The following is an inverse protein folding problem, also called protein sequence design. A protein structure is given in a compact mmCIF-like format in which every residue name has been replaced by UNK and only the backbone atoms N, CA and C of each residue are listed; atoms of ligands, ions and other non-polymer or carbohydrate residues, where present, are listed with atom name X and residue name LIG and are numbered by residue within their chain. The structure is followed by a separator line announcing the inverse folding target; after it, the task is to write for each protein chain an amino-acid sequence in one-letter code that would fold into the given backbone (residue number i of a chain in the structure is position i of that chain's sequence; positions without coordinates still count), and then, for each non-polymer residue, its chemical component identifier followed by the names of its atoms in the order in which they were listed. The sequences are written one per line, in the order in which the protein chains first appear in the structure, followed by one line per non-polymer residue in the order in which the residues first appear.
data_IF_063249263217
#
_entry.id   IF_063249263217
#
_cell.length_a   1.000
_cell.length_b   1.000
_cell.length_c   1.000
_cell.angle_alpha   90.00
_cell.angle_beta   90.00
_cell.angle_gamma   90.00
#
_symmetry.space_group_name_H-M   'P 1'
#
loop_
_entity.id
_entity.type
_entity.pdbx_description
1 polymer ?
#
# COMPACT_ATOMS: atom_id res chain seq x y z
N UNK A 1 6.83 7.02 7.32
CA UNK A 1 7.51 5.78 7.21
C UNK A 1 8.76 6.61 8.93
N UNK A 2 9.13 7.65 8.42
CA UNK A 2 10.73 7.91 9.65
C UNK A 2 10.32 7.74 10.87
N UNK A 3 8.93 8.56 11.22
CA UNK A 3 8.64 8.44 12.35
C UNK A 3 8.30 7.40 13.47
N UNK A 4 7.23 6.25 12.95
CA UNK A 4 7.21 4.98 12.96
C UNK A 4 8.38 4.16 13.19
N UNK A 5 9.12 4.59 12.17
CA UNK A 5 10.58 3.67 12.40
C UNK A 5 11.51 4.46 13.34
N UNK A 6 11.39 5.51 13.57
CA UNK A 6 12.35 5.97 14.76
C UNK A 6 11.59 5.79 16.32
N UNK A 7 10.49 5.64 16.56
CA UNK A 7 9.50 5.62 17.65
C UNK A 7 9.77 3.72 17.72
N UNK A 8 9.80 3.01 16.84
CA UNK A 8 10.35 1.43 16.86
C UNK A 8 11.41 1.46 17.62
N UNK A 9 12.77 2.15 16.71
CA UNK A 9 14.27 2.51 17.17
C UNK A 9 13.87 2.57 19.16
N UNK A 10 13.34 3.18 19.23
CA UNK A 10 13.30 3.83 20.60
C UNK A 10 12.78 2.85 21.43
N UNK A 11 12.40 1.51 21.11
CA UNK A 11 11.86 0.81 22.04
C UNK A 11 9.98 1.18 22.02
N UNK A 12 9.49 1.65 21.24
CA UNK A 12 8.24 2.17 21.33
C UNK A 12 7.10 1.86 19.64
N UNK A 13 7.40 0.55 19.58
CA UNK A 13 6.66 0.21 18.80
C UNK A 13 5.17 0.33 18.42
N UNK A 14 4.63 1.26 17.37
CA UNK A 14 3.14 1.32 17.34
C UNK A 14 1.66 0.38 17.32
N UNK A 15 2.82 -0.66 16.53
CA UNK A 15 2.55 -2.38 16.01
C UNK A 15 3.41 -3.11 16.96
N UNK A 16 2.91 -3.96 17.44
CA UNK A 16 3.71 -5.19 17.84
C UNK A 16 3.98 -6.27 17.08
N UNK A 17 4.74 -6.55 17.08
CA UNK A 17 5.45 -7.47 16.11
C UNK A 17 5.23 -8.54 15.40
N UNK A 18 4.58 -8.97 17.25
CA UNK A 18 3.75 -10.63 17.26
C UNK A 18 2.19 -10.51 15.92
N UNK A 19 1.58 -9.06 15.82
CA UNK A 19 0.70 -9.34 15.06
C UNK A 19 0.80 -9.58 14.17
N UNK A 20 2.16 -9.56 13.35
CA UNK A 20 2.50 -9.19 11.96
C UNK A 20 3.58 -11.01 11.48
N UNK A 21 3.74 -11.62 12.84
CA UNK A 21 4.61 -12.87 13.10
C UNK A 21 3.58 -13.41 12.58
N UNK A 22 2.16 -13.95 12.66
CA UNK A 22 1.09 -14.85 12.24
C UNK A 22 1.68 -15.39 11.03
N UNK A 23 1.02 -16.53 10.82
CA UNK A 23 1.06 -17.02 9.33
C UNK A 23 0.65 -16.31 8.43
N UNK A 24 0.81 -16.23 7.67
CA UNK A 24 0.23 -15.41 6.28
C UNK A 24 -1.28 -15.92 6.01
N UNK A 25 -2.06 -14.78 5.52
CA UNK A 25 -3.48 -15.09 5.34
C UNK A 25 -3.68 -16.34 4.30
N UNK A 26 -4.43 -16.66 4.08
CA UNK A 26 -4.90 -17.79 2.79
C UNK A 26 -5.00 -16.90 1.89
N UNK A 27 -4.59 -17.67 0.50
CA UNK A 27 -4.76 -16.74 -1.05
C UNK A 27 -5.87 -16.08 -1.04
N UNK A 28 -6.98 -16.25 -0.57
CA UNK A 28 -8.37 -15.37 -0.99
C UNK A 28 -8.41 -14.37 0.12
N UNK A 29 -7.81 -14.53 1.47
CA UNK A 29 -7.77 -13.39 1.99
C UNK A 29 -6.77 -12.59 2.12
N UNK A 30 -5.67 -12.52 1.58
CA UNK A 30 -4.61 -11.85 0.65
C UNK A 30 -5.05 -11.00 -0.58
N UNK A 31 -5.89 -11.75 -1.43
CA UNK A 31 -6.69 -11.34 -2.43
C UNK A 31 -7.26 -10.17 -2.28
N UNK A 32 -8.06 -11.00 -1.15
CA UNK A 32 -9.63 -9.47 -1.06
C UNK A 32 -9.01 -8.03 0.05
N UNK A 33 -8.04 -8.36 0.55
CA UNK A 33 -7.07 -7.38 1.14
C UNK A 33 -6.63 -6.27 -0.05
N UNK A 34 -5.72 -7.28 -0.99
CA UNK A 34 -5.28 -6.18 -1.77
C UNK A 34 -6.11 -5.82 -3.10
N UNK A 35 -6.92 -6.28 -3.34
CA UNK A 35 -8.39 -5.44 -3.65
C UNK A 35 -8.94 -4.59 -3.11
N UNK A 36 -9.44 -4.74 -1.81
CA UNK A 36 -9.88 -3.51 -1.46
C UNK A 36 -8.76 -2.40 -0.84
N UNK A 37 -7.47 -2.43 -1.36
CA UNK A 37 -6.71 -1.16 -1.52
C UNK A 37 -6.82 -0.74 -2.84
N UNK A 38 -6.88 -1.28 -4.17
CA UNK A 38 -7.65 -0.81 -4.66
C UNK A 38 -8.29 -0.20 -5.38
N UNK A 39 -9.50 -0.67 -4.70
CA UNK A 39 -10.92 0.16 -4.42
C UNK A 39 -10.98 1.13 -3.92
N UNK A 40 -10.14 1.46 -2.42
CA UNK A 40 -10.00 2.62 -1.89
C UNK A 40 -9.33 3.74 -2.79
N UNK A 41 -8.34 3.11 -3.25
CA UNK A 41 -7.79 4.11 -4.26
C UNK A 41 -8.56 4.49 -5.33
N UNK A 42 -9.14 3.97 -6.37
CA UNK A 42 -10.03 4.28 -7.42
C UNK A 42 -11.34 4.49 -6.83
N UNK A 43 -11.23 5.14 -5.57
CA UNK A 43 -13.09 5.31 -5.39
C UNK A 43 -12.48 6.55 -4.68
N UNK A 44 -11.27 6.81 -3.77
CA UNK A 44 -10.84 7.76 -2.59
C UNK A 44 -9.52 8.42 -3.49
N UNK A 45 -9.04 8.17 -4.00
CA UNK A 45 -7.72 9.00 -4.62
C UNK A 45 -6.58 9.24 -3.63
N UNK A 46 -6.14 9.96 -3.77
CA UNK A 46 -5.26 10.71 -2.78
C UNK A 46 -5.36 10.11 -1.36
N UNK A 47 -6.53 11.00 -0.62
CA UNK A 47 -6.85 10.34 0.45
C UNK A 47 -6.92 9.15 0.65
N UNK A 48 -7.18 8.05 0.58
CA UNK A 48 -6.84 6.81 0.64
C UNK A 48 -5.40 6.14 0.12
N UNK A 49 -4.71 6.60 -0.90
CA UNK A 49 -3.33 6.64 -0.87
C UNK A 49 -2.39 6.78 0.28
N UNK A 50 -2.44 8.07 0.93
CA UNK A 50 -2.32 8.56 2.13
C UNK A 50 -2.31 7.75 3.19
N UNK A 51 -3.66 7.34 3.24
CA UNK A 51 -3.42 6.38 4.89
C UNK A 51 -2.75 5.05 4.48
N UNK A 52 -2.79 4.40 3.59
CA UNK A 52 -2.12 3.12 3.26
C UNK A 52 -0.32 3.15 3.27
N UNK A 53 -0.31 4.37 2.65
CA UNK A 53 1.17 4.78 2.58
C UNK A 53 1.27 4.99 4.52
N UNK A 54 0.71 5.20 5.01
CA UNK A 54 0.91 5.19 6.82
C UNK A 54 0.54 4.11 6.78
N UNK A 55 0.15 3.59 6.75
CA UNK A 55 -0.41 1.92 7.43
C UNK A 55 0.98 1.32 7.16
N UNK A 56 1.78 0.79 5.91
CA UNK A 56 2.61 0.42 5.53
C UNK A 56 3.84 1.23 6.23
N UNK A 57 3.81 2.79 6.66
CA UNK A 57 5.07 3.15 7.37
C UNK A 57 5.32 2.26 8.56
N UNK A 58 3.76 2.25 9.29
CA UNK A 58 3.46 1.41 10.57
C UNK A 58 3.75 -0.07 10.38
N UNK A 59 3.79 -0.46 9.46
CA UNK A 59 4.04 -2.18 9.65
C UNK A 59 5.31 -2.70 9.46
N UNK A 60 5.89 -1.63 8.06
CA UNK A 60 7.63 -1.95 8.48
C UNK A 60 8.55 -2.21 9.50
N UNK A 61 8.19 -1.15 10.43
CA UNK A 61 8.87 -1.61 11.47
C UNK A 61 8.83 -2.89 12.31
N UNK A 62 7.28 -3.41 12.47
CA UNK A 62 7.14 -4.65 12.49
C UNK A 62 7.13 -5.72 12.28
N UNK A 63 7.52 -5.71 11.03
CA UNK A 63 7.78 -6.45 10.23
C UNK A 63 9.07 -6.63 10.23
N UNK A 64 10.35 -5.58 10.64
CA UNK A 64 12.07 -6.02 11.17
C UNK A 64 11.86 -6.35 12.39
N UNK A 65 11.13 -6.07 13.16
CA UNK A 65 10.95 -6.76 14.60
C UNK A 65 10.48 -8.43 14.91
N UNK A 66 9.63 -8.44 13.54
CA UNK A 66 9.08 -10.25 13.98
C UNK A 66 9.93 -10.66 12.96
N UNK A 67 10.41 -10.58 11.83
CA UNK A 67 11.47 -11.43 10.61
C UNK A 67 12.48 -10.91 10.40
N UNK A 68 12.73 -9.87 11.03
CA UNK A 68 14.36 -9.32 10.78
C UNK A 68 14.55 -8.09 9.71
N UNK A 69 16.02 -8.01 9.63
CA UNK A 69 15.95 -6.80 8.52
C UNK A 69 15.78 -6.87 7.55
N UNK A 70 16.54 -7.98 7.17
CA UNK A 70 16.51 -8.50 5.64
C UNK A 70 15.02 -8.87 4.85
N UNK A 71 14.05 -9.13 5.57
CA UNK A 71 13.13 -9.51 5.37
C UNK A 71 11.74 -8.29 5.26
N UNK A 72 12.49 -7.16 6.25
CA UNK A 72 11.63 -5.94 6.13
C UNK A 72 12.51 -4.65 4.71
N UNK A 73 13.99 -4.68 4.69
CA UNK A 73 13.88 -4.68 3.34
C UNK A 73 13.45 -4.87 2.25
N UNK A 74 13.07 -6.07 1.83
CA UNK A 74 12.21 -7.16 0.51
C UNK A 74 10.89 -6.59 0.69
N UNK A 75 10.02 -6.26 2.34
CA UNK A 75 8.74 -5.76 2.63
C UNK A 75 8.95 -4.44 1.77
N UNK A 76 9.01 -3.49 2.30
CA UNK A 76 9.76 -2.16 1.81
C UNK A 76 10.01 -1.86 0.76
N UNK A 77 10.87 -2.68 -0.18
CA UNK A 77 10.96 -2.45 -1.92
C UNK A 77 9.33 -3.31 -2.30
N UNK A 78 8.77 -4.32 -2.09
CA UNK A 78 7.53 -4.46 -2.72
C UNK A 78 6.45 -3.45 -2.36
N UNK A 79 6.25 -2.88 -1.22
CA UNK A 79 5.66 -1.80 -0.38
C UNK A 79 5.14 -0.53 -1.56
N UNK A 80 6.78 0.09 -2.06
CA UNK A 80 7.46 1.27 -2.61
C UNK A 80 6.59 0.88 -4.55
N UNK A 81 6.97 -0.54 -5.00
CA UNK A 81 6.05 -0.75 -5.84
C UNK A 81 4.61 -0.85 -5.75
N UNK A 82 4.11 -1.02 -4.65
CA UNK A 82 2.58 -1.18 -4.78
C UNK A 82 1.88 0.16 -4.73
N UNK A 83 2.75 1.28 -3.77
CA UNK A 83 2.33 2.35 -3.64
C UNK A 83 2.33 3.62 -4.93
N UNK A 84 3.74 3.19 -5.23
CA UNK A 84 3.68 3.70 -7.27
C UNK A 84 2.92 3.40 -7.77
N UNK A 85 1.87 1.93 -8.08
CA UNK A 85 0.80 2.33 -8.69
C UNK A 85 0.12 2.67 -8.60
N UNK A 86 -0.49 2.66 -6.85
CA UNK A 86 -1.71 3.32 -6.45
C UNK A 86 -1.40 4.82 -6.71
N UNK A 87 -0.30 5.61 -6.93
CA UNK A 87 0.27 7.18 -7.07
C UNK A 87 0.09 6.97 -8.77
N UNK A 88 0.30 5.89 -9.39
CA UNK A 88 -0.72 6.79 -10.00
C UNK A 88 -1.86 6.73 -11.01
N UNK A 89 -2.88 5.68 -10.30
CA UNK A 89 -4.15 5.56 -9.83
C UNK A 89 -4.53 6.92 -9.60
N UNK A 90 -4.17 6.93 -8.62
CA UNK A 90 -4.95 8.25 -8.26
C UNK A 90 -4.54 9.74 -9.06
N UNK A 91 -3.35 10.22 -9.43
CA UNK A 91 -2.62 10.89 -9.99
C UNK A 91 -3.90 11.28 -11.70
N UNK A 92 -4.17 10.20 -11.73
CA UNK A 92 -5.08 9.77 -13.10
C UNK A 92 -6.75 10.04 -12.37
N UNK A 93 -7.01 10.22 -11.45
CA UNK A 93 -7.95 10.02 -11.37
C UNK A 93 -9.13 11.03 -11.44
N UNK A 94 -10.50 11.15 -11.74
CA UNK A 94 -11.17 11.85 -12.50
C UNK A 94 -11.67 12.59 -11.60
N UNK A 95 -12.19 12.54 -10.21
CA UNK A 95 -12.07 13.87 -9.38
C UNK A 95 -11.10 14.62 -8.93
N UNK A 96 -9.73 13.67 -8.49
CA UNK A 96 -8.29 14.81 -8.54
C UNK A 96 -8.33 15.56 -9.94
N UNK A 97 -8.37 14.91 -10.71
CA UNK A 97 -8.22 15.50 -12.39
C UNK A 97 -9.14 16.86 -12.41
N UNK A 98 -10.43 16.77 -12.34
CA UNK A 98 -11.63 18.08 -12.21
C UNK A 98 -11.29 18.90 -11.35
N UNK A 99 -10.81 18.83 -9.48
CA UNK A 99 -10.26 19.53 -9.05
C UNK A 99 -9.23 20.22 -9.52
N UNK A 100 -7.91 19.92 -9.85
CA UNK A 100 -7.12 20.50 -10.85
C UNK A 100 -6.91 21.11 -11.64
N UNK A 101 -8.51 21.33 -12.40
CA UNK A 101 -8.77 22.20 -13.77
C UNK A 101 -8.13 21.33 -14.74
N UNK A 102 -8.01 20.06 -14.77
CA UNK A 102 -7.45 19.24 -16.11
C UNK A 102 -8.27 18.27 -16.61
N UNK A 103 -8.14 17.83 -17.96
CA UNK A 103 -8.78 17.14 -18.69
C UNK A 103 -8.39 15.67 -18.08
N UNK A 104 -9.76 14.87 -17.58
CA UNK A 104 -10.07 13.38 -17.11
C UNK A 104 -9.23 12.34 -18.61
N UNK A 105 -8.22 12.54 -18.25
CA UNK A 105 -7.39 11.14 -19.36
C UNK A 105 -8.11 9.40 -19.00
N UNK A 106 -9.25 9.49 -19.14
CA UNK A 106 -9.89 7.90 -19.09
C UNK A 106 -9.03 6.62 -19.28
N UNK A 107 -8.25 6.90 -20.57
CA UNK A 107 -7.48 5.76 -21.07
C UNK A 107 -6.39 5.60 -20.28
N UNK A 108 -5.78 6.70 -19.30
CA UNK A 108 -4.13 6.01 -18.57
C UNK A 108 -4.95 6.00 -17.23
N UNK A 109 -5.93 6.60 -16.65
CA UNK A 109 -7.16 5.92 -15.82
C UNK A 109 -7.32 4.65 -15.38
N UNK A 110 -8.16 4.36 -16.91
CA UNK A 110 -8.16 2.63 -16.96
C UNK A 110 -6.97 1.98 -17.46
N UNK A 111 -5.99 2.19 -17.43
CA UNK A 111 -4.75 1.27 -17.74
C UNK A 111 -3.93 0.99 -16.51
N UNK A 112 -4.00 2.53 -15.39
CA UNK A 112 -3.59 2.10 -14.28
C UNK A 112 -4.58 1.32 -12.99
N UNK A 113 -5.55 1.57 -13.36
CA UNK A 113 -6.80 0.46 -12.49
C UNK A 113 -6.53 -0.96 -12.76
N UNK A 114 -6.47 -1.10 -14.05
CA UNK A 114 -6.25 -2.53 -14.86
C UNK A 114 -4.73 -3.17 -14.37
N UNK A 115 -3.66 -2.62 -14.28
CA UNK A 115 -2.23 -2.57 -13.88
C UNK A 115 -2.38 -3.09 -12.16
N UNK A 116 -3.10 -2.22 -11.59
CA UNK A 116 -3.04 -2.29 -10.19
C UNK A 116 -3.56 -3.09 -10.07
N UNK A 117 -4.76 -4.14 -10.75
CA UNK A 117 -5.49 -5.30 -10.53
C UNK A 117 -5.13 -6.61 -10.49
N UNK A 118 -4.13 -6.55 -11.96
CA UNK A 118 -3.20 -7.46 -11.80
C UNK A 118 -2.06 -7.72 -11.12
N UNK A 119 -1.75 -6.44 -10.27
CA UNK A 119 -0.42 -6.70 -9.61
C UNK A 119 -1.07 -7.37 -8.48
N UNK A 120 -2.29 -6.79 -7.63
CA UNK A 120 -3.09 -7.82 -6.40
C UNK A 120 -3.10 -9.52 -6.94
N UNK A 121 -3.34 -9.52 -8.05
CA UNK A 121 -3.42 -11.26 -8.48
C UNK A 121 -1.52 -11.52 -8.30
N UNK A 122 -0.65 -10.82 -8.40
CA UNK A 122 0.43 -11.15 -8.19
C UNK A 122 0.94 -11.32 -6.77
N UNK A 123 0.92 -10.24 -6.17
CA UNK A 123 0.79 -10.69 -4.46
C UNK A 123 0.03 -11.41 -3.76
N UNK A 124 -1.03 -11.81 -4.42
CA UNK A 124 -1.50 -13.15 -3.62
C UNK A 124 -1.29 -13.96 -3.59
N UNK A 125 -0.28 -14.67 -4.58
CA UNK A 125 0.35 -15.52 -5.16
C UNK A 125 1.62 -16.06 -3.38
#
# INVERSE_FOLDING_TARGET
MLVASALAAAGRPLLPPEAVASPPPDYLDRLASAAVDVALVAALSYPALFFLAAGYGVLTPAVAGAHGLSYALLFVGVVHVVLFFYAQLAKYHPLARRLAGGRVEWGKYLLWLALSLSLVGVLAL
#
